data_IF_479555153819
#
_entry.id   IF_479555153819
#
_cell.length_a   1.000
_cell.length_b   1.000
_cell.length_c   1.000
_cell.angle_alpha   90.00
_cell.angle_beta   90.00
_cell.angle_gamma   90.00
#
_symmetry.space_group_name_H-M   'P 1'
#
loop_
_entity.id
_entity.type
_entity.pdbx_description
1 polymer ?
#
# COMPACT_ATOMS: atom_id res chain seq x y z
N UNK A 1 -142.83 -52.28 102.98
CA UNK A 1 -144.06 -51.94 102.95
C UNK A 1 -145.26 -52.75 103.02
N UNK A 2 -145.31 -54.14 102.98
CA UNK A 2 -145.97 -55.06 103.28
C UNK A 2 -146.29 -55.35 104.99
N UNK A 3 -145.12 -55.34 105.47
CA UNK A 3 -145.18 -56.01 106.72
C UNK A 3 -145.83 -55.53 107.87
N UNK A 4 -145.50 -54.36 107.79
CA UNK A 4 -146.09 -53.05 108.97
C UNK A 4 -148.11 -53.48 108.56
N UNK A 5 -148.27 -53.52 107.81
CA UNK A 5 -149.82 -53.97 107.49
C UNK A 5 -150.47 -55.04 108.39
N UNK A 6 -149.66 -55.68 107.99
CA UNK A 6 -150.03 -57.36 108.64
C UNK A 6 -149.81 -57.37 110.65
N UNK A 7 -148.96 -56.13 111.19
CA UNK A 7 -149.00 -55.93 112.59
C UNK A 7 -150.15 -55.38 112.71
N UNK A 8 -150.48 -54.90 111.89
CA UNK A 8 -152.18 -53.65 112.39
C UNK A 8 -153.45 -54.13 112.58
N UNK A 9 -153.41 -55.28 111.99
CA UNK A 9 -154.37 -56.18 112.02
C UNK A 9 -154.40 -57.06 113.24
N UNK A 10 -153.22 -57.72 113.80
CA UNK A 10 -153.28 -58.56 114.70
C UNK A 10 -153.66 -57.32 116.16
N UNK A 11 -153.39 -56.51 116.08
CA UNK A 11 -153.54 -55.53 117.17
C UNK A 11 -155.49 -54.93 117.87
N UNK A 12 -155.81 -55.10 116.75
CA UNK A 12 -157.18 -54.82 116.67
C UNK A 12 -158.14 -56.36 117.06
N UNK A 13 -157.62 -57.54 116.76
CA UNK A 13 -157.93 -58.91 116.85
C UNK A 13 -157.87 -58.84 118.68
N UNK A 14 -157.07 -58.41 119.56
CA UNK A 14 -156.58 -58.41 120.41
C UNK A 14 -157.22 -57.37 121.36
N UNK A 15 -158.02 -56.52 120.87
CA UNK A 15 -158.87 -55.91 121.88
C UNK A 15 -160.05 -55.97 122.24
N UNK A 16 -160.31 -56.99 121.44
CA UNK A 16 -162.11 -57.56 121.37
C UNK A 16 -162.38 -58.38 122.31
N UNK A 17 -161.10 -59.31 122.92
CA UNK A 17 -161.12 -60.29 123.61
C UNK A 17 -160.93 -60.15 125.16
N UNK A 18 -160.75 -59.26 125.75
CA UNK A 18 -160.71 -59.11 127.17
C UNK A 18 -161.99 -58.44 127.95
N UNK A 19 -163.43 -58.40 127.33
CA UNK A 19 -164.82 -58.41 127.36
C UNK A 19 -165.86 -59.13 127.74
N UNK A 20 -165.42 -60.11 128.26
CA UNK A 20 -165.98 -61.28 128.80
C UNK A 20 -164.95 -62.38 130.00
N UNK A 21 -165.77 -62.89 130.73
CA UNK A 21 -165.31 -63.27 131.88
C UNK A 21 -164.27 -62.23 133.05
N UNK A 22 -165.22 -61.95 134.24
CA UNK A 22 -165.33 -62.91 135.31
C UNK A 22 -166.81 -62.00 136.54
N UNK A 23 -168.00 -62.81 136.26
CA UNK A 23 -168.95 -62.46 136.88
C UNK A 23 -169.03 -63.90 137.52
N UNK A 24 -169.13 -63.99 138.88
CA UNK A 24 -169.57 -65.23 139.66
C UNK A 24 -168.55 -65.51 141.23
N UNK A 25 -169.35 -64.70 142.19
CA UNK A 25 -169.50 -65.06 143.73
C UNK A 25 -170.70 -64.23 144.42
N UNK A 26 -172.09 -64.56 144.02
CA UNK A 26 -173.05 -64.56 144.94
C UNK A 26 -173.02 -65.62 145.59
N UNK A 27 -173.36 -65.62 147.40
CA UNK A 27 -174.34 -66.81 147.92
C UNK A 27 -173.34 -66.80 149.17
N UNK A 28 -173.66 -66.73 150.38
CA UNK A 28 -175.43 -67.21 150.77
C UNK A 28 -175.18 -67.96 152.12
N UNK A 29 -176.35 -67.98 153.55
CA UNK A 29 -176.77 -68.54 154.16
C UNK A 29 -175.65 -68.43 155.68
N UNK A 30 -176.40 -68.26 156.61
CA UNK A 30 -177.68 -68.71 157.60
C UNK A 30 -177.28 -68.82 159.20
N UNK A 31 -177.98 -67.93 159.60
CA UNK A 31 -178.01 -67.98 161.15
C UNK A 31 -178.88 -69.40 161.71
N UNK A 32 -177.65 -70.03 161.93
CA UNK A 32 -177.93 -71.62 163.38
C UNK A 32 -177.18 -71.15 164.47
N UNK A 33 -178.30 -71.25 165.65
CA UNK A 33 -177.42 -70.60 166.74
C UNK A 33 -176.33 -72.02 167.45
N UNK A 34 -175.09 -71.38 167.76
CA UNK A 34 -174.04 -71.98 167.79
C UNK A 34 -174.00 -71.71 169.33
N UNK A 35 -173.56 -72.74 170.08
CA UNK A 35 -173.37 -73.05 171.74
C UNK A 35 -172.14 -71.91 172.18
N UNK A 36 -172.12 -71.67 173.38
CA UNK A 36 -171.44 -70.66 173.90
C UNK A 36 -169.75 -71.32 173.45
N UNK A 37 -169.73 -72.56 173.28
CA UNK A 37 -168.11 -72.89 173.01
C UNK A 37 -167.68 -73.04 171.41
N UNK A 38 -168.40 -72.90 170.36
CA UNK A 38 -167.88 -73.16 168.94
C UNK A 38 -167.86 -71.29 168.54
N UNK A 39 -168.74 -70.50 169.15
CA UNK A 39 -168.52 -68.90 169.01
C UNK A 39 -167.43 -68.68 169.08
N UNK A 40 -166.19 -69.46 170.33
CA UNK A 40 -165.44 -68.80 170.69
C UNK A 40 -164.46 -69.39 169.79
N UNK A 41 -164.63 -70.78 168.88
CA UNK A 41 -163.46 -70.73 168.01
C UNK A 41 -163.89 -70.34 166.30
N UNK A 42 -165.35 -69.97 166.18
CA UNK A 42 -165.23 -69.78 165.26
C UNK A 42 -164.44 -68.27 164.80
N UNK A 43 -165.22 -66.89 165.83
CA UNK A 43 -164.72 -66.06 166.44
C UNK A 43 -162.96 -65.61 165.78
N UNK A 44 -162.00 -67.00 166.29
CA UNK A 44 -160.25 -67.16 166.26
C UNK A 44 -160.08 -67.51 164.97
N UNK A 45 -160.94 -68.58 164.45
CA UNK A 45 -160.79 -68.89 162.99
C UNK A 45 -161.41 -67.55 162.00
N UNK A 46 -162.23 -66.89 162.02
CA UNK A 46 -162.52 -65.96 161.34
C UNK A 46 -161.59 -64.79 161.43
N UNK A 47 -160.86 -64.03 162.22
CA UNK A 47 -160.17 -63.31 162.44
C UNK A 47 -158.66 -63.59 162.21
N UNK A 48 -157.89 -64.76 161.89
CA UNK A 48 -157.18 -65.52 161.77
C UNK A 48 -156.58 -65.93 160.42
N UNK A 49 -158.36 -66.03 159.27
CA UNK A 49 -158.44 -66.20 158.17
C UNK A 49 -158.57 -65.41 157.14
N UNK A 50 -159.18 -64.51 157.51
CA UNK A 50 -159.41 -62.92 157.57
C UNK A 50 -158.38 -62.03 157.13
N UNK A 51 -157.10 -62.22 157.85
CA UNK A 51 -156.34 -61.19 158.12
C UNK A 51 -155.04 -61.90 156.97
N UNK A 52 -155.36 -63.32 156.77
CA UNK A 52 -154.46 -64.09 155.60
C UNK A 52 -154.71 -63.62 153.94
N UNK A 53 -156.41 -63.60 154.50
CA UNK A 53 -156.57 -62.97 152.66
C UNK A 53 -156.31 -61.30 152.56
N UNK A 54 -156.43 -60.79 153.67
CA UNK A 54 -156.08 -59.79 153.22
C UNK A 54 -154.67 -59.13 152.77
N UNK A 55 -153.81 -60.00 153.45
CA UNK A 55 -152.15 -60.03 153.20
C UNK A 55 -151.87 -60.72 151.82
N UNK A 56 -152.86 -61.63 151.47
CA UNK A 56 -152.79 -61.82 149.66
C UNK A 56 -153.10 -61.15 149.17
N UNK A 57 -153.97 -60.43 149.19
CA UNK A 57 -154.72 -59.28 148.22
C UNK A 57 -153.52 -58.46 148.15
N UNK A 58 -153.41 -57.70 149.75
CA UNK A 58 -151.91 -56.53 149.20
C UNK A 58 -151.26 -56.74 148.81
N UNK A 59 -150.35 -58.26 148.59
CA UNK A 59 -149.05 -58.97 148.16
C UNK A 59 -149.57 -58.88 146.55
N UNK A 60 -150.45 -59.29 145.86
CA UNK A 60 -150.95 -59.73 144.41
C UNK A 60 -151.23 -58.25 143.90
N UNK A 61 -151.81 -57.13 144.53
CA UNK A 61 -152.06 -55.84 144.33
C UNK A 61 -150.65 -54.93 144.18
N UNK A 62 -149.51 -55.17 145.13
CA UNK A 62 -148.57 -55.07 145.18
C UNK A 62 -147.44 -55.11 143.60
N UNK A 63 -147.98 -56.66 143.47
CA UNK A 63 -146.91 -57.29 142.47
C UNK A 63 -147.55 -56.68 141.37
N UNK A 64 -148.85 -56.61 141.16
CA UNK A 64 -149.57 -55.67 140.15
C UNK A 64 -148.98 -54.72 139.40
N UNK A 65 -149.16 -53.57 140.62
CA UNK A 65 -148.42 -52.08 140.63
C UNK A 65 -147.01 -52.18 140.18
N UNK A 66 -145.88 -53.53 140.97
CA UNK A 66 -144.97 -53.57 140.21
C UNK A 66 -144.74 -53.89 138.96
N UNK A 67 -145.23 -54.91 137.92
CA UNK A 67 -145.61 -55.19 136.82
C UNK A 67 -146.23 -54.24 135.96
N UNK A 68 -146.98 -53.13 136.49
CA UNK A 68 -147.72 -51.75 136.05
C UNK A 68 -146.74 -51.22 135.95
N UNK A 69 -145.80 -50.64 136.78
CA UNK A 69 -145.22 -49.74 136.64
C UNK A 69 -143.81 -50.31 135.74
N UNK A 70 -143.58 -51.55 136.20
CA UNK A 70 -142.32 -51.91 134.95
C UNK A 70 -142.78 -51.71 133.64
N UNK A 71 -144.34 -52.41 133.32
CA UNK A 71 -144.56 -52.29 131.83
C UNK A 71 -144.46 -50.65 131.67
N UNK A 72 -144.60 -49.98 132.65
CA UNK A 72 -145.19 -48.34 131.86
C UNK A 72 -143.75 -47.95 131.65
N UNK A 73 -142.38 -48.57 132.31
CA UNK A 73 -141.08 -48.16 132.51
C UNK A 73 -140.51 -48.40 131.06
N UNK A 74 -140.85 -50.10 130.78
CA UNK A 74 -140.65 -50.53 129.52
C UNK A 74 -141.04 -49.74 128.20
N UNK A 75 -142.35 -49.29 128.36
CA UNK A 75 -143.27 -48.67 127.19
C UNK A 75 -142.54 -47.40 127.03
N UNK A 76 -142.04 -46.93 128.35
CA UNK A 76 -141.38 -45.27 128.61
C UNK A 76 -139.82 -45.60 127.36
N UNK A 77 -139.18 -46.52 127.98
CA UNK A 77 -137.63 -47.29 127.50
C UNK A 77 -137.97 -47.49 125.70
N UNK A 78 -139.21 -48.27 125.32
CA UNK A 78 -139.05 -48.47 124.20
C UNK A 78 -139.27 -47.11 123.26
N UNK A 79 -140.13 -45.94 123.57
CA UNK A 79 -140.18 -44.74 123.22
C UNK A 79 -139.11 -44.08 122.84
N UNK A 80 -138.13 -43.92 124.59
CA UNK A 80 -136.68 -43.56 123.87
C UNK A 80 -135.43 -44.42 122.70
N UNK A 81 -136.15 -45.50 123.07
CA UNK A 81 -135.02 -46.74 121.85
C UNK A 81 -135.33 -46.10 120.48
N UNK A 82 -136.63 -45.92 120.51
CA UNK A 82 -137.50 -45.77 119.08
C UNK A 82 -137.10 -44.26 118.15
N UNK A 83 -137.13 -43.40 119.19
CA UNK A 83 -136.25 -41.72 119.23
C UNK A 83 -134.83 -41.70 118.67
N UNK A 84 -134.14 -42.63 119.53
CA UNK A 84 -132.86 -42.75 119.37
C UNK A 84 -132.54 -43.84 118.28
N UNK A 85 -133.10 -44.74 117.53
CA UNK A 85 -133.17 -45.39 116.71
C UNK A 85 -133.38 -44.76 115.65
N UNK A 86 -134.83 -43.71 115.60
CA UNK A 86 -135.17 -42.73 114.27
C UNK A 86 -134.05 -41.85 113.89
N UNK A 87 -133.83 -40.74 115.48
CA UNK A 87 -132.03 -39.89 115.19
C UNK A 87 -130.70 -40.97 114.54
N UNK A 88 -130.96 -42.14 114.96
CA UNK A 88 -129.53 -42.89 114.47
C UNK A 88 -130.00 -42.93 112.61
N UNK A 89 -131.02 -43.19 112.27
CA UNK A 89 -131.26 -43.37 111.06
C UNK A 89 -130.87 -42.23 109.95
N UNK A 90 -131.84 -41.45 110.77
CA UNK A 90 -131.50 -39.67 109.86
C UNK A 90 -129.93 -38.99 110.15
N UNK A 91 -129.09 -39.30 111.22
CA UNK A 91 -127.79 -38.90 110.90
C UNK A 91 -126.80 -40.03 110.07
N UNK A 92 -127.32 -41.40 109.86
CA UNK A 92 -126.77 -42.30 109.11
C UNK A 92 -127.10 -41.74 107.50
N UNK A 93 -128.58 -41.28 107.08
CA UNK A 93 -128.52 -40.36 106.03
C UNK A 93 -127.94 -39.48 105.69
N UNK A 94 -127.82 -38.48 106.70
CA UNK A 94 -127.35 -37.75 106.30
C UNK A 94 -125.28 -37.55 106.34
N UNK A 95 -125.37 -38.74 106.84
CA UNK A 95 -123.86 -39.18 106.99
C UNK A 95 -123.57 -40.12 105.49
N UNK A 96 -124.55 -40.52 105.19
CA UNK A 96 -124.64 -41.43 103.48
C UNK A 96 -124.95 -40.31 102.44
N UNK A 97 -125.37 -39.18 102.27
CA UNK A 97 -125.39 -37.96 101.80
C UNK A 97 -124.22 -37.04 101.40
N UNK A 98 -123.77 -36.88 102.74
CA UNK A 98 -122.20 -36.29 102.80
C UNK A 98 -121.11 -36.99 102.05
N UNK A 99 -121.11 -38.03 102.42
CA UNK A 99 -120.19 -39.43 101.85
C UNK A 99 -120.32 -39.37 100.89
N UNK A 100 -121.51 -39.57 99.81
CA UNK A 100 -121.54 -39.45 98.75
C UNK A 100 -121.74 -38.11 97.67
N UNK A 101 -122.16 -37.02 98.02
CA UNK A 101 -121.21 -35.66 97.46
C UNK A 101 -119.95 -35.78 97.49
N UNK A 102 -119.10 -36.32 98.47
CA UNK A 102 -117.63 -36.03 98.96
C UNK A 102 -116.98 -37.07 97.46
N UNK A 103 -117.54 -38.28 97.24
CA UNK A 103 -117.08 -38.92 96.65
C UNK A 103 -117.44 -38.22 95.15
N UNK A 104 -118.47 -37.82 94.97
CA UNK A 104 -119.11 -37.56 93.54
C UNK A 104 -117.71 -36.06 93.07
N UNK A 105 -117.63 -35.15 94.00
CA UNK A 105 -116.45 -34.05 94.06
C UNK A 105 -115.26 -34.55 93.97
N UNK A 106 -114.96 -35.54 94.78
CA UNK A 106 -113.09 -36.51 94.42
C UNK A 106 -113.47 -37.53 92.87
N UNK A 107 -114.13 -37.81 92.46
CA UNK A 107 -114.17 -38.45 91.11
C UNK A 107 -114.03 -37.30 90.46
N UNK A 108 -115.21 -36.28 90.17
CA UNK A 108 -114.87 -35.13 89.39
C UNK A 108 -113.71 -34.50 89.50
N UNK A 109 -112.79 -34.61 90.58
CA UNK A 109 -111.68 -34.01 90.47
C UNK A 109 -110.46 -34.91 89.76
N UNK A 110 -110.71 -36.11 90.31
CA UNK A 110 -109.69 -37.19 89.72
C UNK A 110 -109.77 -37.24 88.12
N UNK A 111 -111.10 -37.04 87.54
CA UNK A 111 -111.19 -37.33 86.09
C UNK A 111 -110.49 -36.08 85.77
N UNK A 112 -110.76 -35.16 85.96
CA UNK A 112 -109.99 -33.17 85.91
C UNK A 112 -108.59 -33.50 85.60
N UNK A 113 -108.03 -34.01 87.12
CA UNK A 113 -106.51 -34.32 86.90
C UNK A 113 -105.58 -35.17 85.78
N UNK A 114 -106.41 -36.30 85.28
CA UNK A 114 -106.29 -37.60 84.28
C UNK A 114 -106.60 -36.72 83.01
N UNK A 115 -106.96 -35.84 83.05
CA UNK A 115 -107.72 -34.97 81.21
C UNK A 115 -106.46 -34.37 81.43
N UNK A 116 -106.30 -33.39 82.64
CA UNK A 116 -104.91 -32.23 82.31
C UNK A 116 -103.71 -33.10 82.11
N UNK A 117 -103.28 -33.93 83.22
CA UNK A 117 -102.35 -35.32 82.66
C UNK A 117 -102.48 -35.62 81.68
N UNK A 118 -103.41 -36.24 80.78
CA UNK A 118 -103.00 -36.81 79.61
C UNK A 118 -102.98 -35.45 78.21
N UNK A 119 -103.83 -33.92 78.43
CA UNK A 119 -102.78 -32.82 77.91
C UNK A 119 -101.77 -32.93 78.29
N UNK A 120 -100.77 -32.54 79.75
CA UNK A 120 -99.61 -32.28 79.35
C UNK A 120 -98.98 -33.20 78.78
N UNK A 121 -99.19 -34.79 78.87
CA UNK A 121 -98.79 -35.77 78.21
C UNK A 121 -98.39 -35.64 76.38
N UNK A 122 -99.02 -35.18 76.04
CA UNK A 122 -99.52 -34.74 74.65
C UNK A 122 -98.63 -33.34 74.34
N UNK A 123 -98.90 -32.37 75.22
CA UNK A 123 -98.04 -31.39 74.88
C UNK A 123 -96.53 -31.33 75.11
N UNK A 124 -96.28 -32.49 76.12
CA UNK A 124 -94.88 -32.88 76.28
C UNK A 124 -94.25 -33.35 74.83
N UNK A 125 -95.14 -34.54 74.34
CA UNK A 125 -94.23 -35.21 73.49
C UNK A 125 -94.63 -34.54 71.95
N UNK A 126 -95.10 -33.19 72.23
CA UNK A 126 -95.59 -32.24 70.75
C UNK A 126 -93.65 -31.56 70.64
N UNK A 127 -93.79 -30.90 71.97
CA UNK A 127 -92.35 -30.33 72.03
C UNK A 127 -91.36 -31.35 72.16
N UNK A 128 -91.01 -32.44 72.38
CA UNK A 128 -90.13 -33.18 72.42
C UNK A 128 -89.65 -33.45 70.75
N UNK A 129 -91.32 -33.86 70.42
CA UNK A 129 -91.20 -34.31 68.89
C UNK A 129 -90.44 -32.74 68.20
N UNK A 130 -90.86 -31.55 68.30
CA UNK A 130 -90.47 -30.26 67.64
C UNK A 130 -88.74 -30.03 67.93
N UNK A 131 -88.57 -30.80 68.75
CA UNK A 131 -87.22 -29.74 69.43
C UNK A 131 -86.31 -31.07 68.93
N UNK A 132 -86.83 -32.58 68.67
CA UNK A 132 -86.14 -33.54 68.07
C UNK A 132 -85.65 -32.78 66.44
N UNK A 133 -86.95 -32.39 66.20
CA UNK A 133 -87.18 -32.30 64.30
C UNK A 133 -86.14 -30.55 64.31
N UNK A 134 -86.14 -30.23 64.93
CA UNK A 134 -84.78 -28.95 65.27
C UNK A 134 -83.54 -29.34 65.24
N UNK A 135 -83.14 -30.00 66.23
CA UNK A 135 -82.11 -30.50 66.02
C UNK A 135 -81.91 -31.34 64.69
N UNK A 136 -82.58 -31.88 64.52
CA UNK A 136 -82.02 -33.04 63.48
C UNK A 136 -81.86 -32.05 62.11
N UNK A 137 -82.48 -30.78 61.94
CA UNK A 137 -82.62 -29.80 61.02
C UNK A 137 -81.59 -29.07 61.08
N UNK A 138 -80.87 -28.56 62.58
CA UNK A 138 -79.68 -27.94 62.71
C UNK A 138 -78.32 -28.94 62.54
N UNK A 139 -78.60 -29.56 62.84
CA UNK A 139 -77.64 -30.58 62.87
C UNK A 139 -76.97 -31.10 60.96
N UNK A 140 -78.29 -30.95 60.65
CA UNK A 140 -78.41 -31.10 58.68
C UNK A 140 -77.92 -29.98 57.88
N UNK A 141 -78.13 -28.83 58.87
CA UNK A 141 -77.77 -27.54 58.23
C UNK A 141 -76.02 -27.45 58.35
N UNK A 142 -75.59 -27.64 59.72
CA UNK A 142 -73.98 -27.58 60.08
C UNK A 142 -73.32 -28.70 59.20
N UNK A 143 -74.45 -29.63 58.87
CA UNK A 143 -73.25 -30.53 57.81
C UNK A 143 -73.60 -30.34 56.24
N UNK A 144 -74.10 -29.58 56.15
CA UNK A 144 -74.37 -29.15 54.32
C UNK A 144 -73.34 -27.55 54.81
N UNK A 145 -73.58 -26.86 55.60
CA UNK A 145 -71.98 -26.02 55.42
C UNK A 145 -70.68 -26.03 55.80
N UNK A 146 -70.35 -27.45 56.53
CA UNK A 146 -69.33 -28.18 56.65
C UNK A 146 -69.01 -28.36 55.67
N UNK A 147 -69.47 -29.40 54.77
CA UNK A 147 -69.31 -29.99 52.97
C UNK A 147 -68.89 -28.91 52.27
N UNK A 148 -70.02 -27.42 52.42
CA UNK A 148 -69.55 -26.45 51.71
C UNK A 148 -68.41 -25.65 51.90
N UNK A 149 -68.42 -25.24 52.99
CA UNK A 149 -66.92 -24.87 53.48
C UNK A 149 -65.67 -26.18 52.94
N UNK A 150 -65.64 -26.85 52.98
CA UNK A 150 -64.44 -27.94 52.91
C UNK A 150 -64.37 -28.31 51.18
N UNK A 151 -65.32 -27.96 50.61
CA UNK A 151 -65.27 -28.16 48.85
C UNK A 151 -64.32 -26.45 48.45
N UNK A 152 -64.90 -25.14 49.41
CA UNK A 152 -64.59 -24.04 49.20
C UNK A 152 -63.01 -23.93 49.41
N UNK A 153 -62.79 -24.42 50.50
CA UNK A 153 -61.10 -24.66 51.07
C UNK A 153 -60.36 -26.30 49.78
N UNK A 154 -61.04 -27.01 49.63
CA UNK A 154 -60.24 -28.16 48.46
C UNK A 154 -60.25 -26.92 47.20
N UNK A 155 -60.82 -26.39 46.75
CA UNK A 155 -60.96 -25.62 45.55
C UNK A 155 -59.65 -24.66 45.37
N UNK A 156 -59.65 -23.87 46.47
CA UNK A 156 -59.15 -22.67 47.22
C UNK A 156 -57.47 -23.41 47.01
N UNK A 157 -57.63 -24.83 47.55
CA UNK A 157 -55.87 -25.52 47.57
C UNK A 157 -55.48 -26.22 46.74
N UNK A 158 -56.61 -26.35 45.70
CA UNK A 158 -56.27 -26.83 44.19
C UNK A 158 -55.58 -25.74 43.14
N UNK A 159 -56.34 -24.56 43.24
CA UNK A 159 -55.85 -23.02 42.79
C UNK A 159 -54.50 -22.94 42.93
N UNK A 160 -54.28 -22.90 44.40
CA UNK A 160 -52.91 -22.45 44.95
C UNK A 160 -51.72 -23.45 44.46
N UNK A 161 -52.14 -24.80 44.16
CA UNK A 161 -50.81 -25.84 43.72
C UNK A 161 -51.34 -25.33 42.33
N UNK A 162 -51.94 -25.06 41.47
CA UNK A 162 -51.81 -24.75 39.90
C UNK A 162 -51.11 -23.38 39.73
N UNK A 163 -51.29 -22.50 40.87
CA UNK A 163 -51.06 -21.28 40.65
C UNK A 163 -49.43 -21.45 40.97
N UNK A 164 -49.37 -21.94 41.99
CA UNK A 164 -47.50 -22.30 42.80
C UNK A 164 -46.98 -23.51 41.12
N UNK A 165 -47.71 -24.34 40.69
CA UNK A 165 -47.35 -25.11 39.79
C UNK A 165 -46.55 -24.21 38.52
N UNK A 166 -47.50 -22.73 37.95
CA UNK A 166 -47.36 -22.47 36.80
C UNK A 166 -45.92 -21.53 37.21
N UNK A 167 -46.27 -20.59 38.47
CA UNK A 167 -44.82 -20.19 39.15
C UNK A 167 -43.18 -21.25 38.90
N UNK A 168 -43.70 -22.20 39.30
CA UNK A 168 -42.18 -22.93 39.12
C UNK A 168 -41.52 -22.82 37.85
N UNK A 169 -42.84 -23.45 37.23
CA UNK A 169 -42.51 -22.88 35.65
C UNK A 169 -42.09 -22.34 34.63
N UNK A 170 -42.97 -20.43 35.31
CA UNK A 170 -42.03 -19.61 34.83
C UNK A 170 -40.70 -19.40 35.17
N UNK A 171 -40.47 -19.90 36.59
CA UNK A 171 -39.28 -19.33 37.46
C UNK A 171 -37.94 -20.64 36.72
N UNK A 172 -38.22 -21.42 36.11
CA UNK A 172 -37.49 -22.54 35.42
C UNK A 172 -37.55 -21.88 34.00
N UNK A 173 -38.25 -21.39 32.96
CA UNK A 173 -37.84 -20.75 32.18
C UNK A 173 -37.18 -19.30 32.02
N UNK A 174 -37.54 -18.45 33.43
CA UNK A 174 -36.54 -17.66 33.41
C UNK A 174 -34.93 -17.90 33.34
N UNK A 175 -34.96 -18.59 34.45
CA UNK A 175 -33.32 -19.33 34.16
C UNK A 175 -32.82 -19.86 33.50
N UNK A 176 -33.41 -20.79 32.34
CA UNK A 176 -33.14 -21.22 31.23
C UNK A 176 -32.67 -19.89 30.32
N UNK A 177 -33.67 -19.09 29.86
CA UNK A 177 -33.26 -18.11 28.97
C UNK A 177 -32.28 -16.77 29.64
N UNK A 178 -31.95 -16.91 31.17
CA UNK A 178 -30.99 -16.29 31.70
C UNK A 178 -29.40 -16.78 31.43
N UNK A 179 -29.31 -17.59 31.44
CA UNK A 179 -28.43 -18.81 31.29
C UNK A 179 -27.93 -18.56 29.61
N UNK A 180 -28.58 -18.92 28.70
CA UNK A 180 -28.96 -18.46 27.48
C UNK A 180 -28.23 -16.85 27.58
N UNK A 181 -28.81 -16.57 27.83
CA UNK A 181 -28.57 -15.04 27.60
C UNK A 181 -26.62 -14.58 28.11
N UNK A 182 -26.67 -14.99 29.03
CA UNK A 182 -25.03 -15.07 29.32
C UNK A 182 -24.54 -15.71 28.18
N UNK A 183 -24.52 -16.96 28.04
CA UNK A 183 -23.25 -17.82 27.04
C UNK A 183 -23.40 -16.95 25.78
N UNK A 184 -24.54 -16.02 25.49
CA UNK A 184 -24.76 -15.45 24.44
C UNK A 184 -23.78 -14.20 24.52
N UNK A 185 -23.88 -13.04 25.63
CA UNK A 185 -22.75 -12.49 25.91
C UNK A 185 -21.57 -12.98 25.93
N UNK A 186 -20.94 -13.72 26.22
CA UNK A 186 -19.58 -14.20 26.74
C UNK A 186 -19.30 -14.82 24.96
N UNK A 187 -19.93 -15.38 24.36
CA UNK A 187 -19.55 -15.27 23.31
C UNK A 187 -19.81 -13.97 21.77
N UNK A 188 -20.68 -13.34 22.21
CA UNK A 188 -20.19 -11.61 21.77
C UNK A 188 -19.03 -10.90 21.72
N UNK A 189 -18.56 -11.07 23.33
CA UNK A 189 -17.39 -10.38 24.01
C UNK A 189 -16.07 -11.24 23.39
N UNK A 190 -16.41 -12.40 23.37
CA UNK A 190 -15.24 -13.30 22.37
C UNK A 190 -15.03 -12.84 21.16
N UNK A 191 -15.92 -12.90 20.12
CA UNK A 191 -16.06 -12.48 18.86
C UNK A 191 -15.44 -11.06 19.26
N UNK A 192 -15.79 -9.96 19.80
CA UNK A 192 -15.75 -8.58 19.86
C UNK A 192 -14.13 -8.46 20.59
N UNK A 193 -13.45 -9.27 21.25
CA UNK A 193 -12.09 -9.68 21.76
C UNK A 193 -11.37 -10.22 20.51
N UNK A 194 -12.03 -10.84 19.70
CA UNK A 194 -11.13 -11.33 18.01
C UNK A 194 -11.14 -10.42 17.12
N UNK A 195 -12.10 -9.66 16.82
CA UNK A 195 -11.98 -8.55 16.08
C UNK A 195 -11.22 -7.67 16.94
N UNK A 196 -11.09 -7.17 17.36
CA UNK A 196 -10.20 -6.12 17.99
C UNK A 196 -8.94 -6.23 17.95
N UNK A 197 -8.69 -8.04 18.47
CA UNK A 197 -7.16 -8.26 18.32
C UNK A 197 -6.82 -8.13 16.22
N UNK A 198 -7.56 -9.29 15.60
CA UNK A 198 -7.10 -9.02 14.13
C UNK A 198 -6.81 -7.39 13.85
N UNK A 199 -8.06 -6.28 14.21
CA UNK A 199 -8.21 -5.18 13.45
C UNK A 199 -6.32 -4.36 13.95
N UNK A 200 -5.80 -4.58 15.08
CA UNK A 200 -4.87 -4.46 15.59
C UNK A 200 -3.13 -5.25 14.54
N UNK A 201 -3.44 -6.10 14.39
CA UNK A 201 -2.79 -7.16 13.75
C UNK A 201 -2.62 -6.78 11.65
N UNK A 202 -3.72 -6.59 11.72
CA UNK A 202 -4.18 -5.80 10.15
C UNK A 202 -3.51 -4.12 10.11
N UNK A 203 -3.48 -3.51 11.05
CA UNK A 203 -3.34 -2.36 11.35
C UNK A 203 -1.81 -2.31 11.55
N UNK A 204 -1.15 -3.44 11.86
CA UNK A 204 0.39 -3.56 11.86
C UNK A 204 0.69 -4.01 10.92
N UNK A 205 0.27 -4.91 9.86
CA UNK A 205 1.12 -5.21 9.02
C UNK A 205 0.81 -3.77 7.95
N UNK A 206 -0.27 -3.59 7.75
CA UNK A 206 -0.72 -2.32 6.97
C UNK A 206 0.53 -1.06 7.21
N UNK A 207 1.28 -0.95 8.53
CA UNK A 207 1.70 -0.44 8.70
C UNK A 207 3.55 -0.90 7.95
N UNK A 208 3.82 -1.82 8.57
CA UNK A 208 4.58 -2.57 8.00
C UNK A 208 4.99 -2.52 6.51
N UNK A 209 3.63 -2.63 5.75
CA UNK A 209 3.73 -2.79 4.20
C UNK A 209 3.74 -1.35 3.69
N UNK A 210 3.02 -0.32 4.32
CA UNK A 210 3.62 1.43 3.80
C UNK A 210 4.74 1.26 4.29
N UNK A 211 5.59 1.26 5.26
CA UNK A 211 7.09 1.55 5.52
C UNK A 211 8.31 0.67 4.41
N UNK A 212 7.35 -0.64 3.62
CA UNK A 212 8.56 -1.12 2.62
C UNK A 212 8.15 -0.43 1.74
N UNK A 213 7.29 -0.08 0.91
CA UNK A 213 6.75 0.51 0.00
C UNK A 213 7.21 1.70 0.03
N UNK A 214 7.42 2.66 1.22
CA UNK A 214 7.70 4.14 1.38
C UNK A 214 9.82 3.79 0.32
N UNK A 215 10.04 2.58 1.68
CA UNK A 215 11.74 2.46 1.40
C UNK A 215 12.01 2.09 -0.38
N UNK A 216 11.32 1.17 -0.46
CA UNK A 216 11.04 1.07 -2.14
C UNK A 216 11.09 2.17 -2.70
N UNK A 217 10.35 2.93 -2.73
CA UNK A 217 10.08 3.94 -3.61
C UNK A 217 11.51 4.82 -3.53
N UNK A 218 11.84 5.13 -2.50
CA UNK A 218 13.19 6.28 -1.79
C UNK A 218 14.36 5.53 -2.80
N UNK A 219 14.46 3.45 -2.70
CA UNK A 219 15.44 3.48 -3.39
C UNK A 219 15.48 3.23 -4.98
N UNK A 220 13.69 3.18 -5.61
CA UNK A 220 13.81 3.46 -6.97
C UNK A 220 14.24 5.09 -7.35
N UNK A 221 13.45 5.98 -6.17
CA UNK A 221 13.82 7.16 -6.83
C UNK A 221 15.28 7.69 -6.67
N UNK A 222 16.08 7.17 -6.20
CA UNK A 222 17.67 7.23 -6.07
C UNK A 222 18.19 6.38 -6.88
N UNK A 223 17.77 5.04 -7.49
CA UNK A 223 18.49 4.43 -8.91
C UNK A 223 18.17 4.99 -10.58
N UNK A 224 17.13 6.14 -9.97
CA UNK A 224 16.64 6.61 -11.48
C UNK A 224 17.62 7.79 -11.50
N UNK A 225 17.35 8.50 -10.12
CA UNK A 225 18.48 10.08 -10.27
C UNK A 225 19.87 9.80 -10.49
N UNK A 226 20.19 8.18 -10.10
CA UNK A 226 21.70 7.94 -10.59
C UNK A 226 21.79 7.28 -12.18
N UNK A 227 20.66 7.09 -12.32
CA UNK A 227 20.59 6.80 -13.83
C UNK A 227 20.26 8.17 -14.91
N UNK A 228 19.71 9.35 -14.37
CA UNK A 228 19.76 10.08 -15.21
C UNK A 228 21.09 10.90 -15.30
N UNK A 229 21.56 10.83 -13.83
CA UNK A 229 23.14 11.80 -13.94
C UNK A 229 24.20 11.04 -14.82
N UNK A 230 24.16 9.14 -14.61
CA UNK A 230 24.74 8.51 -15.68
C UNK A 230 24.73 8.72 -16.94
N UNK A 231 23.64 8.69 -17.69
CA UNK A 231 22.92 9.54 -19.24
C UNK A 231 23.80 10.47 -19.18
N UNK A 232 23.10 11.76 -18.51
CA UNK A 232 23.88 12.58 -18.72
C UNK A 232 25.16 13.05 -18.85
N UNK A 233 26.26 12.14 -17.98
CA UNK A 233 28.09 12.00 -18.24
C UNK A 233 28.25 11.25 -19.29
N UNK A 234 27.33 10.40 -19.79
CA UNK A 234 27.63 9.54 -21.35
C UNK A 234 27.33 10.39 -22.21
N UNK A 235 26.04 11.40 -22.48
CA UNK A 235 26.36 12.56 -23.11
C UNK A 235 27.24 13.80 -23.69
N UNK A 236 27.70 13.90 -22.52
CA UNK A 236 28.75 14.73 -22.74
C UNK A 236 29.93 14.52 -23.12
N UNK A 237 30.22 12.92 -22.57
CA UNK A 237 31.35 12.59 -23.03
C UNK A 237 31.50 12.12 -24.78
N UNK A 238 30.26 11.66 -24.97
CA UNK A 238 30.38 11.44 -26.44
C UNK A 238 30.60 13.07 -27.21
N UNK A 239 29.83 13.69 -26.72
CA UNK A 239 29.86 15.37 -27.33
C UNK A 239 31.38 15.69 -27.43
N UNK A 240 32.24 15.43 -26.38
CA UNK A 240 33.09 15.90 -26.46
C UNK A 240 34.13 15.17 -27.62
N UNK A 241 33.67 13.69 -27.57
CA UNK A 241 34.58 12.30 -28.36
C UNK A 241 34.01 13.29 -29.71
N UNK A 242 32.67 13.75 -30.23
CA UNK A 242 32.21 13.92 -31.56
C UNK A 242 32.71 15.13 -32.05
N UNK A 243 32.87 15.93 -30.51
CA UNK A 243 34.30 17.40 -30.98
C UNK A 243 35.46 17.06 -31.52
N UNK A 244 35.99 16.08 -30.50
CA UNK A 244 37.54 15.50 -31.33
C UNK A 244 37.56 14.88 -32.64
N UNK A 245 36.42 14.06 -32.80
CA UNK A 245 36.41 13.50 -33.93
C UNK A 245 36.66 14.82 -34.78
N UNK A 246 35.38 15.44 -35.09
CA UNK A 246 35.40 16.82 -36.00
C UNK A 246 36.63 17.01 -36.29
N UNK A 247 37.69 17.75 -35.10
CA UNK A 247 38.44 18.14 -35.31
C UNK A 247 39.71 17.15 -35.79
N UNK A 248 39.57 16.21 -35.66
CA UNK A 248 40.82 15.07 -36.15
C UNK A 248 40.86 15.16 -38.03
N UNK A 249 39.30 15.17 -37.93
CA UNK A 249 38.89 15.19 -39.70
C UNK A 249 39.22 16.45 -40.36
N UNK A 250 38.56 17.59 -40.21
CA UNK A 250 39.69 19.02 -40.32
C UNK A 250 40.78 18.86 -40.38
N UNK A 251 41.45 18.54 -39.37
CA UNK A 251 42.94 18.02 -39.28
C UNK A 251 43.30 17.25 -40.42
N UNK A 252 42.86 16.09 -40.99
CA UNK A 252 43.34 15.27 -42.07
C UNK A 252 42.78 15.62 -43.37
N UNK A 253 41.71 16.69 -43.28
CA UNK A 253 40.99 16.80 -44.52
C UNK A 253 42.40 18.29 -44.86
N UNK A 254 42.66 18.93 -44.34
CA UNK A 254 44.18 20.22 -44.06
C UNK A 254 44.99 19.31 -44.90
N UNK A 255 45.56 17.88 -44.10
CA UNK A 255 46.55 17.32 -44.25
C UNK A 255 46.18 16.53 -45.74
N UNK A 256 45.34 16.31 -46.46
CA UNK A 256 44.91 15.27 -47.74
C UNK A 256 45.25 16.86 -48.32
N UNK A 257 44.68 18.26 -48.27
CA UNK A 257 44.83 19.11 -49.40
C UNK A 257 46.43 19.69 -49.14
N UNK A 258 46.99 19.53 -48.61
CA UNK A 258 48.54 19.71 -48.32
C UNK A 258 49.00 18.76 -49.23
N UNK A 259 48.48 17.27 -49.29
CA UNK A 259 49.37 16.27 -49.87
C UNK A 259 48.88 16.47 -51.42
N UNK A 260 47.09 16.62 -51.75
CA UNK A 260 47.10 16.89 -53.37
C UNK A 260 47.85 18.40 -54.09
N UNK A 261 47.78 19.39 -53.11
CA UNK A 261 49.02 20.52 -53.40
C UNK A 261 50.43 20.27 -53.35
N UNK A 262 50.89 19.00 -52.70
CA UNK A 262 52.65 18.93 -52.99
C UNK A 262 52.25 17.77 -54.11
N UNK A 263 51.34 16.93 -54.47
CA UNK A 263 51.46 16.35 -55.66
C UNK A 263 51.20 16.67 -56.99
N UNK A 264 50.41 17.93 -56.74
CA UNK A 264 49.79 19.02 -58.03
C UNK A 264 51.15 19.59 -58.57
N UNK A 265 52.23 20.53 -57.07
CA UNK A 265 53.38 20.68 -57.08
C UNK A 265 54.50 20.03 -57.69
N UNK A 266 54.44 18.72 -57.29
CA UNK A 266 55.45 17.46 -58.01
C UNK A 266 55.49 17.37 -59.58
N UNK A 267 53.84 17.07 -60.15
CA UNK A 267 53.67 17.00 -61.47
C UNK A 267 54.29 18.01 -61.97
N UNK A 268 53.69 19.34 -61.63
CA UNK A 268 54.18 20.72 -62.47
C UNK A 268 55.95 20.29 -62.22
N UNK A 269 56.42 20.44 -61.37
CA UNK A 269 57.91 20.55 -61.50
C UNK A 269 58.54 18.89 -62.55
N UNK A 270 57.65 18.50 -62.38
CA UNK A 270 58.05 17.10 -63.16
C UNK A 270 57.62 17.41 -65.06
N UNK A 271 56.75 17.66 -65.08
CA UNK A 271 56.38 18.94 -66.51
C UNK A 271 57.67 19.55 -66.70
N UNK A 272 57.70 20.30 -65.85
CA UNK A 272 58.93 21.51 -65.93
C UNK A 272 60.42 20.83 -66.09
N UNK A 273 60.63 19.64 -65.50
CA UNK A 273 61.85 18.67 -65.77
C UNK A 273 61.63 18.32 -66.83
N UNK A 274 60.55 17.69 -67.52
CA UNK A 274 60.56 17.23 -69.00
C UNK A 274 60.99 18.33 -70.39
N UNK A 275 60.10 19.44 -69.98
CA UNK A 275 60.43 20.50 -70.93
C UNK A 275 61.80 20.96 -70.70
N UNK A 276 62.54 20.85 -69.54
CA UNK A 276 63.54 21.38 -69.52
C UNK A 276 64.55 20.26 -70.16
N UNK A 277 64.25 18.57 -70.49
CA UNK A 277 64.99 18.08 -71.03
C UNK A 277 64.90 17.68 -72.04
N UNK A 278 63.73 18.25 -72.91
CA UNK A 278 63.38 18.46 -73.86
C UNK A 278 64.25 19.62 -74.75
N UNK A 279 64.00 20.86 -74.09
CA UNK A 279 64.87 21.73 -74.34
C UNK A 279 66.66 21.80 -74.29
N UNK A 280 67.10 20.89 -73.19
CA UNK A 280 68.39 20.33 -73.70
C UNK A 280 68.87 19.18 -74.64
N UNK A 281 67.87 18.29 -75.13
CA UNK A 281 67.90 17.24 -75.80
C UNK A 281 68.20 18.68 -77.13
N UNK A 282 67.32 19.48 -77.48
CA UNK A 282 67.19 20.34 -78.19
C UNK A 282 68.34 21.17 -79.14
N UNK A 283 68.91 21.38 -77.58
CA UNK A 283 69.99 22.32 -77.67
C UNK A 283 71.31 21.40 -78.22
N UNK A 284 71.30 20.22 -77.37
CA UNK A 284 72.63 19.34 -77.46
C UNK A 284 72.40 18.71 -78.96
N UNK A 285 71.72 18.71 -79.58
CA UNK A 285 71.22 18.21 -81.15
C UNK A 285 71.81 19.95 -81.99
N UNK A 286 71.54 20.94 -81.85
CA UNK A 286 72.13 22.18 -82.33
C UNK A 286 73.34 22.11 -81.63
N UNK A 287 73.74 22.02 -80.52
CA UNK A 287 75.62 22.05 -80.51
C UNK A 287 76.41 20.88 -81.38
N UNK A 288 75.54 19.50 -81.48
CA UNK A 288 75.64 18.72 -82.29
C UNK A 288 76.25 18.88 -84.03
N UNK A 289 75.10 19.62 -84.21
CA UNK A 289 74.94 20.52 -85.85
C UNK A 289 75.98 21.07 -85.64
N UNK A 290 75.92 21.81 -84.63
CA UNK A 290 77.52 22.92 -84.90
C UNK A 290 78.80 22.49 -84.96
N UNK A 291 78.98 21.71 -84.37
CA UNK A 291 79.94 20.73 -83.76
C UNK A 291 80.54 20.17 -85.37
N UNK A 292 79.24 19.25 -86.29
CA UNK A 292 79.31 19.04 -87.45
C UNK A 292 80.23 20.12 -88.61
N UNK A 293 79.12 21.20 -88.33
CA UNK A 293 79.39 22.23 -89.05
C UNK A 293 81.03 22.62 -88.67
N UNK A 294 81.74 23.09 -87.75
CA UNK A 294 82.92 23.65 -87.20
C UNK A 294 83.24 22.12 -87.91
N UNK A 295 83.61 21.03 -87.58
CA UNK A 295 84.26 20.14 -88.29
C UNK A 295 84.42 20.19 -89.65
N UNK A 296 83.47 20.26 -90.45
CA UNK A 296 83.57 20.93 -91.99
C UNK A 296 84.17 21.77 -92.17
N UNK A 297 84.12 23.03 -91.61
CA UNK A 297 84.86 24.23 -91.78
C UNK A 297 86.80 23.72 -91.54
N UNK A 298 86.69 23.33 -90.34
CA UNK A 298 88.37 22.77 -89.76
C UNK A 298 88.58 22.12 -91.02
N UNK A 299 88.18 21.26 -91.82
CA UNK A 299 88.63 20.20 -92.64
C UNK A 299 88.70 21.28 -94.58
N UNK A 300 87.63 22.26 -94.38
CA UNK A 300 88.35 22.98 -95.58
C UNK A 300 89.05 23.96 -95.54
N UNK A 301 89.22 24.79 -93.82
CA UNK A 301 91.02 25.35 -94.14
C UNK A 301 92.35 24.38 -93.94
N UNK A 302 92.08 23.00 -93.52
CA UNK A 302 92.99 21.97 -93.77
C UNK A 302 93.43 21.91 -94.98
N UNK A 303 92.09 21.77 -95.51
CA UNK A 303 92.69 21.46 -97.50
C UNK A 303 92.98 22.85 -97.99
N UNK A 304 92.25 23.95 -97.42
CA UNK A 304 93.06 25.08 -97.58
C UNK A 304 94.41 25.50 -97.57
N UNK A 305 94.86 25.49 -96.65
CA UNK A 305 96.32 25.52 -95.53
C UNK A 305 97.28 24.21 -96.42
N UNK A 306 96.85 23.19 -96.94
CA UNK A 306 97.53 21.90 -97.31
C UNK A 306 97.61 22.69 -99.20
N UNK A 307 96.63 23.06 -100.05
CA UNK A 307 96.42 24.17 -100.78
C UNK A 307 97.52 25.20 -101.15
N UNK A 308 97.47 25.74 -100.08
CA UNK A 308 98.33 27.14 -99.96
C UNK A 308 100.41 27.14 -99.76
N UNK A 309 99.86 25.61 -98.39
CA UNK A 309 101.39 25.30 -98.37
C UNK A 309 102.03 24.89 -100.17
N UNK A 310 101.48 24.29 -101.05
CA UNK A 310 101.99 23.40 -102.02
C UNK A 310 102.23 24.60 -103.25
N UNK A 311 101.40 25.75 -103.02
CA UNK A 311 101.29 26.86 -103.99
C UNK A 311 102.87 27.53 -103.28
N UNK A 312 103.09 27.34 -102.26
CA UNK A 312 104.25 28.34 -101.92
C UNK A 312 105.22 27.38 -102.05
N UNK A 313 105.37 25.96 -101.90
CA UNK A 313 106.15 25.12 -102.52
C UNK A 313 106.52 25.61 -103.75
N UNK A 314 105.95 25.27 -104.79
CA UNK A 314 106.08 25.52 -106.04
C UNK A 314 106.12 26.86 -106.46
N UNK A 315 106.21 28.17 -105.44
CA UNK A 315 106.81 29.21 -105.74
C UNK A 315 108.08 29.55 -105.41
N UNK A 316 108.45 28.98 -104.24
CA UNK A 316 109.80 28.76 -103.92
C UNK A 316 110.70 27.43 -105.35
N UNK A 317 109.73 26.73 -105.64
CA UNK A 317 110.74 26.24 -106.41
C UNK A 317 111.70 27.22 -107.68
N UNK A 318 110.36 27.83 -108.28
CA UNK A 318 110.59 28.57 -108.93
C UNK A 318 111.55 29.77 -109.10
N UNK A 319 111.45 30.31 -107.39
CA UNK A 319 112.03 31.41 -107.02
C UNK A 319 113.61 31.18 -107.30
N UNK A 320 113.89 29.88 -106.78
CA UNK A 320 115.06 28.88 -106.45
C UNK A 320 115.65 28.84 -108.12
N UNK A 321 115.27 28.18 -109.23
CA UNK A 321 115.45 28.08 -110.65
C UNK A 321 115.64 29.40 -111.28
N UNK A 322 114.99 30.52 -111.15
CA UNK A 322 115.16 31.89 -111.46
C UNK A 322 116.72 32.54 -110.34
N UNK A 323 116.88 32.08 -109.53
CA UNK A 323 117.84 32.92 -108.90
C UNK A 323 119.40 32.00 -109.41
N UNK A 324 119.24 30.47 -109.54
CA UNK A 324 120.33 29.45 -110.30
C UNK A 324 120.45 30.21 -111.51
N UNK A 325 119.64 30.80 -112.44
CA UNK A 325 119.53 31.09 -113.87
C UNK A 325 120.44 32.69 -114.02
N UNK A 326 119.93 33.39 -113.05
CA UNK A 326 120.99 34.70 -112.54
C UNK A 326 122.01 34.63 -112.07
N UNK A 327 122.68 33.72 -110.93
CA UNK A 327 123.85 33.57 -110.94
C UNK A 327 124.62 32.69 -112.14
N UNK A 328 124.24 31.95 -112.48
CA UNK A 328 125.05 31.34 -114.11
C UNK A 328 125.19 32.54 -115.01
N UNK A 329 124.31 33.55 -115.10
CA UNK A 329 124.18 34.81 -116.29
C UNK A 329 125.36 35.56 -115.69
N UNK A 330 124.97 36.07 -113.97
CA UNK A 330 126.85 37.12 -113.65
C UNK A 330 127.85 36.55 -113.41
N UNK A 331 127.55 35.26 -113.20
CA UNK A 331 129.10 34.32 -113.27
C UNK A 331 129.82 34.74 -114.65
N UNK A 332 128.80 34.21 -115.45
CA UNK A 332 129.78 34.58 -116.96
C UNK A 332 129.60 36.08 -117.38
N UNK A 333 129.17 36.96 -117.01
CA UNK A 333 129.25 38.22 -117.34
C UNK A 333 130.36 38.27 -116.26
N UNK A 334 131.09 38.51 -115.28
CA UNK A 334 132.02 38.48 -114.66
C UNK A 334 133.29 37.67 -115.03
N UNK A 335 133.18 36.84 -115.49
CA UNK A 335 134.07 36.10 -115.94
C UNK A 335 134.73 37.07 -117.35
N UNK A 336 133.61 37.03 -118.20
CA UNK A 336 134.10 38.21 -119.37
C UNK A 336 134.67 39.23 -118.75
N UNK A 337 134.41 40.07 -117.99
CA UNK A 337 134.74 41.48 -117.94
C UNK A 337 136.43 40.76 -117.15
N UNK A 338 136.54 39.94 -116.34
CA UNK A 338 137.53 39.93 -115.46
C UNK A 338 138.83 39.47 -116.73
N UNK A 339 138.41 38.52 -118.09
CA UNK A 339 138.80 38.35 -118.66
C UNK A 339 139.55 39.55 -120.17
N UNK A 340 138.43 40.51 -120.08
CA UNK A 340 138.51 42.09 -120.77
C UNK A 340 139.93 42.50 -120.03
N UNK A 341 139.37 42.41 -118.59
CA UNK A 341 140.24 43.18 -117.64
C UNK A 341 142.39 43.17 -117.45
N UNK A 342 142.12 41.36 -117.78
CA UNK A 342 143.35 40.31 -117.72
C UNK A 342 143.87 41.07 -119.51
N UNK A 343 143.09 40.51 -120.08
CA UNK A 343 143.24 41.21 -121.84
C UNK A 343 144.19 42.98 -122.05
N UNK A 344 143.31 44.11 -120.96
CA UNK A 344 143.48 45.55 -121.18
C UNK A 344 144.91 45.10 -120.05
N UNK A 345 145.04 44.97 -119.25
CA UNK A 345 145.86 44.72 -118.35
C UNK A 345 147.35 44.34 -119.48
N UNK A 346 147.38 43.24 -119.89
CA UNK A 346 148.29 42.37 -120.67
C UNK A 346 149.06 43.28 -121.59
N UNK A 347 147.76 44.22 -122.51
CA UNK A 347 148.34 44.92 -123.53
C UNK A 347 149.04 46.30 -122.73
N UNK A 348 148.16 46.88 -121.63
CA UNK A 348 148.86 48.37 -121.41
C UNK A 348 150.55 48.23 -121.07
N UNK A 349 150.77 46.84 -120.44
CA UNK A 349 152.12 46.65 -120.01
C UNK A 349 152.92 46.32 -121.33
N UNK A 350 152.56 45.61 -122.02
CA UNK A 350 153.15 45.84 -123.89
C UNK A 350 153.47 46.80 -124.30
N UNK A 351 152.27 47.58 -124.13
CA UNK A 351 152.16 49.18 -125.06
C UNK A 351 153.55 50.09 -124.04
N UNK A 352 153.95 50.23 -122.31
CA UNK A 352 154.36 50.69 -121.70
C UNK A 352 155.92 49.91 -121.85
N UNK A 353 155.77 48.82 -122.11
CA UNK A 353 157.48 48.12 -122.35
C UNK A 353 157.80 48.58 -123.74
N UNK A 354 156.99 48.89 -124.81
CA UNK A 354 157.33 49.34 -126.24
C UNK A 354 157.58 50.97 -126.04
N UNK A 355 157.35 51.83 -125.33
CA UNK A 355 156.71 53.74 -124.94
C UNK A 355 158.29 53.45 -124.35
N UNK A 356 158.73 52.61 -123.22
CA UNK A 356 160.06 52.63 -122.64
C UNK A 356 161.58 52.21 -123.67
N UNK A 357 161.10 51.15 -124.62
CA UNK A 357 162.24 51.11 -125.61
C UNK A 357 162.58 51.99 -126.79
N UNK A 358 160.80 52.66 -127.22
CA UNK A 358 160.93 53.96 -127.89
C UNK A 358 161.66 55.06 -127.16
N UNK A 359 161.73 55.28 -125.96
CA UNK A 359 161.51 56.51 -125.61
C UNK A 359 163.87 55.91 -125.46
N UNK A 360 164.12 55.05 -124.80
CA UNK A 360 165.41 54.77 -124.84
C UNK A 360 166.65 54.66 -126.65
N UNK A 361 165.58 54.72 -127.09
CA UNK A 361 166.11 54.64 -128.93
C UNK A 361 166.07 55.68 -128.78
N UNK A 362 165.12 57.01 -128.82
CA UNK A 362 164.30 58.51 -129.35
C UNK A 362 166.07 59.29 -128.72
N UNK A 363 166.02 58.73 -127.40
CA UNK A 363 167.38 59.19 -126.02
C UNK A 363 168.88 58.96 -127.32
N UNK A 364 168.99 57.73 -127.32
CA UNK A 364 170.28 57.37 -128.16
C UNK A 364 170.41 58.06 -129.69
N UNK A 365 169.75 58.48 -130.16
CA UNK A 365 169.20 59.28 -131.33
C UNK A 365 169.59 61.09 -131.19
N UNK A 366 169.04 60.93 -130.31
CA UNK A 366 169.29 62.94 -129.66
C UNK A 366 170.49 62.83 -129.34
N UNK A 367 171.22 61.86 -128.52
CA UNK A 367 172.53 62.35 -128.09
C UNK A 367 173.40 62.65 -129.52
N UNK A 368 173.12 61.19 -130.28
CA UNK A 368 174.23 61.42 -131.58
C UNK A 368 173.61 62.48 -132.31
N UNK A 369 172.45 63.12 -132.79
CA UNK A 369 172.24 64.40 -133.64
C UNK A 369 173.20 65.65 -132.68
N UNK A 370 173.28 65.44 -131.59
CA UNK A 370 173.38 66.42 -130.68
C UNK A 370 175.03 66.67 -130.76
N UNK A 371 175.27 64.94 -130.95
CA UNK A 371 177.16 65.23 -131.03
C UNK A 371 177.58 65.69 -132.96
N UNK A 372 176.99 65.19 -134.01
CA UNK A 372 176.99 65.89 -135.04
C UNK A 372 176.80 67.32 -135.70
N UNK A 373 175.78 68.07 -134.89
CA UNK A 373 175.18 69.21 -135.14
C UNK A 373 176.46 70.17 -134.49
N UNK A 374 176.69 69.82 -133.31
CA UNK A 374 178.19 70.38 -132.54
C UNK A 374 179.74 70.10 -133.39
N UNK A 375 179.67 69.58 -133.87
CA UNK A 375 180.91 68.94 -134.89
C UNK A 375 180.45 69.74 -136.49
N UNK A 376 179.71 69.86 -137.17
CA UNK A 376 179.18 70.65 -137.78
C UNK A 376 179.09 72.49 -137.83
N UNK A 377 178.83 72.34 -136.67
CA UNK A 377 178.91 74.50 -136.14
C UNK A 377 180.59 74.73 -135.80
N UNK A 378 181.24 73.89 -135.30
CA UNK A 378 182.75 73.78 -135.00
C UNK A 378 183.06 73.95 -136.89
N UNK A 379 182.45 73.54 -137.91
CA UNK A 379 183.35 73.14 -139.20
C UNK A 379 182.85 74.72 -140.26
N UNK A 380 181.28 75.05 -139.60
CA UNK A 380 180.53 76.08 -139.98
C UNK A 380 181.51 77.58 -139.76
N UNK A 381 181.69 77.54 -138.49
CA UNK A 381 183.08 78.49 -137.81
C UNK A 381 183.67 78.41 -138.70
N UNK A 382 184.56 77.59 -138.90
CA UNK A 382 186.13 77.57 -139.25
C UNK A 382 185.78 77.67 -140.76
N UNK A 383 184.87 77.48 -141.37
CA UNK A 383 184.79 77.97 -143.10
C UNK A 383 184.17 79.41 -143.33
N UNK A 384 183.31 79.86 -142.04
CA UNK A 384 182.77 81.14 -142.56
C UNK A 384 184.09 82.12 -142.17
N UNK A 385 184.82 82.09 -141.20
CA UNK A 385 186.01 82.57 -140.83
C UNK A 385 187.45 82.36 -141.68
N UNK A 386 186.78 81.87 -142.95
CA UNK A 386 187.55 81.59 -143.90
C UNK A 386 187.24 82.13 -145.29
N UNK A 387 185.60 82.65 -144.88
CA UNK A 387 185.23 83.44 -145.98
C UNK A 387 185.22 85.19 -145.73
N UNK A 388 185.58 84.73 -144.24
CA UNK A 388 186.09 86.51 -143.63
C UNK A 388 186.87 87.12 -145.03
N UNK A 389 188.14 86.46 -145.41
CA UNK A 389 189.31 87.01 -145.94
C UNK A 389 188.76 87.39 -147.31
N UNK A 390 188.28 86.53 -147.69
CA UNK A 390 187.74 86.89 -149.06
C UNK A 390 186.64 87.83 -149.75
N UNK A 391 186.44 87.99 -148.68
CA UNK A 391 185.09 89.43 -149.00
C UNK A 391 185.80 90.80 -148.83
N UNK A 392 186.05 90.71 -147.76
CA UNK A 392 187.16 92.32 -147.69
C UNK A 392 188.38 92.11 -149.13
N UNK A 393 188.41 91.31 -149.69
CA UNK A 393 189.32 91.34 -150.45
C UNK A 393 189.01 92.05 -152.11
N UNK A 394 187.78 91.74 -151.96
CA UNK A 394 186.57 92.02 -153.12
C UNK A 394 186.33 93.08 -153.00
N UNK A 395 185.53 93.60 -151.71
CA UNK A 395 184.72 95.02 -151.55
C UNK A 395 185.71 96.06 -151.77
N UNK A 396 187.08 95.66 -151.67
CA UNK A 396 188.57 96.93 -151.80
C UNK A 396 188.93 96.73 -153.73
N UNK A 397 188.45 95.95 -154.13
CA UNK A 397 188.24 95.65 -155.51
C UNK A 397 187.50 96.50 -156.10
N UNK A 398 186.13 96.54 -155.56
CA UNK A 398 185.24 96.81 -155.94
C UNK A 398 184.83 98.58 -155.93
N UNK A 399 185.43 98.96 -154.52
CA UNK A 399 185.75 100.22 -154.29
C UNK A 399 186.65 101.09 -155.11
N UNK A 400 187.43 100.44 -155.91
CA UNK A 400 188.24 100.73 -156.86
C UNK A 400 187.73 100.79 -158.60
N UNK A 401 186.41 99.56 -158.47
CA UNK A 401 185.60 99.51 -160.09
C UNK A 401 184.90 100.43 -160.30
N UNK A 402 184.26 101.19 -158.54
CA UNK A 402 183.24 101.95 -159.22
C UNK A 402 183.71 103.50 -159.07
N UNK A 403 184.94 104.05 -158.41
CA UNK A 403 185.71 104.82 -158.50
C UNK A 403 186.22 105.00 -160.10
N UNK A 404 186.44 103.85 -160.71
CA UNK A 404 186.46 103.90 -162.40
C UNK A 404 185.46 104.10 -162.83
N UNK A 405 183.83 103.92 -162.22
CA UNK A 405 182.50 103.99 -163.33
C UNK A 405 181.97 105.51 -162.96
N UNK A 406 183.10 106.44 -161.83
CA UNK A 406 183.14 107.52 -161.74
C UNK A 406 183.70 108.74 -162.79
N UNK A 407 184.07 107.66 -163.57
CA UNK A 407 185.37 108.56 -164.75
C UNK A 407 183.89 108.12 -166.60
N UNK A 408 183.30 107.35 -166.39
CA UNK A 408 182.91 107.11 -167.55
C UNK A 408 182.03 107.54 -168.77
N UNK A 409 180.56 107.78 -167.63
CA UNK A 409 179.58 108.40 -168.58
C UNK A 409 179.31 110.49 -167.71
N UNK A 410 180.21 110.76 -167.48
CA UNK A 410 180.82 112.22 -167.47
C UNK A 410 180.96 112.30 -169.37
N UNK A 411 181.22 111.03 -170.08
CA UNK A 411 182.18 111.75 -171.49
C UNK A 411 180.73 111.41 -172.37
N UNK A 412 179.47 110.91 -172.17
CA UNK A 412 178.70 110.58 -173.51
C UNK A 412 177.13 111.39 -173.33
N UNK A 413 176.95 112.45 -172.97
CA UNK A 413 176.94 113.48 -173.79
C UNK A 413 175.70 114.72 -173.54
N UNK A 414 175.98 116.07 -173.26
CA UNK A 414 176.28 116.51 -174.49
C UNK A 414 175.40 116.89 -175.56
#
# INVERSE_FOLDING_TARGET
RKDLSESQKTWKDLEGNQQKSFASATNSRGIHGLCLKCAQHEAVLSQTHCNVHIQTIERVTKERDEFMDALVSLRQIMKVMQQRESSACEQVKHAVQVAEEANFEKTKALVQCEQLKSELERQKYRLEKELAAQLSKRTDEKEALREEMKKEKDNLAAMVTAMSENVAMLEAQLERITREKTSLVNQLQESEHQLASHEMEMNKVCGEMRYQLNQTKMKKDEAEKELREYRTKTIRELEIKDQEIEKLELELNGNKQRLEQAQQDMTGAREECLKLTELLSKSEHQLHLTRLQKASIQNSLSNEAKARALQAQQREQELTQKMQQMEAQHEKTVNELDSLLTSQNTLITKLKEECCMLARKLEQNSEKYRSEVNQLSQEKEYLHGRLEKMQKQNDELDQQCIQHGRMHERMKSR
#
